data_IF_901129952307
#
_entry.id   IF_901129952307
#
_cell.length_a   1.000
_cell.length_b   1.000
_cell.length_c   1.000
_cell.angle_alpha   90.00
_cell.angle_beta   90.00
_cell.angle_gamma   90.00
#
_symmetry.space_group_name_H-M   'P 1'
#
loop_
_entity.id
_entity.type
_entity.pdbx_description
1 polymer ?
#
# COMPACT_ATOMS: atom_id res chain seq x y z
N UNK A 1 -7.94 5.77 -1.50
CA UNK A 1 -7.56 5.26 -0.35
C UNK A 1 -6.31 6.30 -0.27
N UNK A 2 -6.15 6.76 1.51
CA UNK A 2 -4.84 7.95 1.85
C UNK A 2 -4.93 7.79 3.22
N UNK A 3 -3.37 7.88 3.80
CA UNK A 3 -3.55 7.98 5.23
C UNK A 3 -3.59 9.08 5.92
N UNK A 4 -4.01 9.06 6.83
CA UNK A 4 -4.12 10.74 7.39
C UNK A 4 -3.62 10.80 8.74
N UNK A 5 -3.55 11.14 9.69
CA UNK A 5 -2.47 11.24 10.96
C UNK A 5 -3.43 12.67 11.72
N UNK A 6 -4.02 11.49 12.77
CA UNK A 6 -5.03 12.58 13.74
C UNK A 6 -4.28 12.67 15.08
N UNK A 7 -3.91 13.87 15.99
CA UNK A 7 -3.49 14.14 17.12
C UNK A 7 -4.43 14.76 18.11
N UNK A 8 -4.85 13.91 19.04
CA UNK A 8 -5.55 14.55 20.18
C UNK A 8 -4.95 13.83 21.55
N UNK A 9 -5.94 14.26 22.33
CA UNK A 9 -5.57 13.97 23.78
C UNK A 9 -5.60 12.73 24.36
N UNK A 10 -6.54 11.91 23.90
CA UNK A 10 -6.58 10.52 24.30
C UNK A 10 -7.45 9.96 22.95
N UNK A 11 -7.33 8.36 22.84
CA UNK A 11 -7.79 7.49 21.63
C UNK A 11 -9.36 7.83 21.37
N UNK A 12 -10.27 8.70 22.42
CA UNK A 12 -11.59 8.29 22.25
C UNK A 12 -11.48 10.04 21.40
N UNK A 13 -10.94 11.10 21.98
CA UNK A 13 -10.80 12.37 21.23
C UNK A 13 -10.35 12.08 19.71
N UNK A 14 -9.06 11.36 19.63
CA UNK A 14 -8.47 10.75 18.39
C UNK A 14 -10.00 10.01 17.27
N UNK A 15 -10.52 9.35 18.01
CA UNK A 15 -11.46 8.82 16.83
C UNK A 15 -12.58 9.43 16.56
N UNK A 16 -12.70 10.54 17.61
CA UNK A 16 -14.24 11.37 17.23
C UNK A 16 -13.76 12.15 16.24
N UNK A 17 -12.62 12.66 16.47
CA UNK A 17 -11.89 14.12 15.50
C UNK A 17 -11.88 13.33 13.70
N UNK A 18 -11.79 11.76 13.77
CA UNK A 18 -11.50 11.37 12.96
C UNK A 18 -12.80 11.33 11.94
N UNK A 19 -13.96 10.57 12.65
CA UNK A 19 -15.27 10.62 12.28
C UNK A 19 -15.80 12.31 11.56
N UNK A 20 -15.61 13.22 12.85
CA UNK A 20 -15.89 14.25 12.56
C UNK A 20 -15.41 15.52 11.35
N UNK A 21 -13.97 14.41 10.94
CA UNK A 21 -13.54 15.28 10.01
C UNK A 21 -13.78 14.45 8.72
N UNK A 22 -13.85 12.90 8.60
CA UNK A 22 -13.38 12.13 7.43
C UNK A 22 -14.63 11.12 7.16
N UNK A 23 -15.73 11.20 7.63
CA UNK A 23 -16.79 10.77 8.31
C UNK A 23 -16.61 9.26 8.91
N UNK A 24 -17.84 8.39 8.77
CA UNK A 24 -17.95 6.82 9.68
C UNK A 24 -17.05 5.85 9.04
N UNK A 25 -16.72 6.17 8.20
CA UNK A 25 -16.33 5.29 7.15
C UNK A 25 -14.75 5.39 7.13
N UNK A 26 -13.65 5.65 8.29
CA UNK A 26 -12.90 5.87 8.53
C UNK A 26 -12.24 4.71 9.17
N UNK A 27 -10.98 4.02 8.49
CA UNK A 27 -10.73 2.79 9.30
C UNK A 27 -9.06 2.90 10.19
N UNK A 28 -9.14 2.70 11.23
CA UNK A 28 -8.07 2.72 12.32
C UNK A 28 -6.98 1.52 11.79
N UNK A 29 -6.07 2.56 11.37
CA UNK A 29 -4.43 1.39 10.84
C UNK A 29 -3.63 1.58 12.02
N UNK A 30 -3.37 2.59 12.76
CA UNK A 30 -2.30 2.22 13.88
C UNK A 30 -2.41 3.40 14.79
N UNK A 31 -2.31 3.50 16.20
CA UNK A 31 -2.50 4.07 17.17
C UNK A 31 -1.09 4.03 18.31
N UNK A 32 -0.52 5.18 18.69
CA UNK A 32 0.63 5.61 19.30
C UNK A 32 0.70 6.45 20.42
N UNK A 33 1.50 6.99 21.16
CA UNK A 33 1.74 8.20 22.07
C UNK A 33 2.55 8.90 21.98
N UNK A 34 2.73 10.22 21.26
CA UNK A 34 3.52 11.00 20.94
C UNK A 34 3.52 12.46 21.79
N UNK A 35 4.70 12.34 22.78
CA UNK A 35 4.79 13.90 23.29
C UNK A 35 3.16 14.16 24.17
N UNK A 36 2.92 12.88 24.71
CA UNK A 36 1.46 13.15 26.19
C UNK A 36 -0.12 13.02 24.85
N UNK A 37 0.08 12.64 23.73
CA UNK A 37 -0.46 13.14 22.78
C UNK A 37 -0.65 11.72 22.44
N UNK A 38 -2.35 11.22 21.54
CA UNK A 38 -2.03 10.16 21.04
C UNK A 38 -2.39 10.38 19.64
N UNK A 39 -1.45 9.88 19.05
CA UNK A 39 -1.93 9.56 17.61
C UNK A 39 -2.21 8.56 16.71
N UNK A 40 -3.23 8.87 15.94
CA UNK A 40 -3.78 8.02 15.63
C UNK A 40 -3.94 8.03 13.56
N UNK A 41 -3.30 7.14 13.14
CA UNK A 41 -3.70 7.01 11.92
C UNK A 41 -4.82 6.24 11.18
N UNK A 42 -5.03 6.73 10.22
CA UNK A 42 -6.97 6.51 9.69
C UNK A 42 -6.60 6.32 8.19
N UNK A 43 -6.86 5.77 7.52
CA UNK A 43 -7.10 5.09 6.41
C UNK A 43 -8.18 5.95 5.79
N UNK A 44 -8.44 6.72 4.89
CA UNK A 44 -9.93 7.87 4.34
C UNK A 44 -9.98 7.32 2.92
N UNK A 45 -11.03 6.75 2.33
CA UNK A 45 -11.32 7.23 0.91
C UNK A 45 -11.87 8.46 0.63
N UNK A 46 -11.13 9.41 0.24
CA UNK A 46 -11.94 10.62 -0.27
C UNK A 46 -12.00 11.05 -1.94
N UNK A 47 -12.70 10.94 -2.67
CA UNK A 47 -12.34 11.39 -3.88
C UNK A 47 -11.26 12.55 -4.06
N UNK A 48 -10.66 12.16 -5.51
CA UNK A 48 -9.79 13.23 -5.55
C UNK A 48 -10.41 14.76 -5.97
N UNK A 49 -9.88 15.57 -5.45
CA UNK A 49 -10.44 16.67 -5.19
C UNK A 49 -10.06 17.87 -6.74
N UNK A 50 -11.51 17.82 -7.13
CA UNK A 50 -11.20 18.89 -8.74
C UNK A 50 -10.18 20.05 -8.61
N UNK A 51 -9.72 19.94 -9.65
CA UNK A 51 -8.96 21.19 -10.05
C UNK A 51 -9.07 22.36 -9.10
N UNK A 52 -10.58 22.87 -9.57
CA UNK A 52 -11.07 24.07 -9.19
C UNK A 52 -11.39 23.90 -7.74
N UNK A 53 -11.72 22.76 -6.67
CA UNK A 53 -11.38 22.64 -5.33
C UNK A 53 -10.21 22.71 -4.22
N UNK A 54 -8.94 22.36 -5.26
CA UNK A 54 -8.04 22.64 -4.79
C UNK A 54 -7.10 24.20 -5.01
N UNK A 55 -7.91 24.96 -5.72
CA UNK A 55 -7.44 26.61 -6.27
C UNK A 55 -7.03 27.17 -4.42
N UNK A 56 -8.13 27.07 -3.87
CA UNK A 56 -7.91 27.64 -2.62
C UNK A 56 -7.16 27.65 -1.47
N UNK A 57 -6.51 26.56 -1.59
CA UNK A 57 -5.55 25.56 -0.92
C UNK A 57 -4.22 24.95 -1.77
N UNK A 58 -4.13 25.87 -2.86
CA UNK A 58 -3.04 25.91 -3.47
C UNK A 58 -2.50 27.25 -3.59
N UNK A 59 -0.96 27.34 -2.53
CA UNK A 59 -0.59 29.01 -2.89
C UNK A 59 -0.78 29.56 -4.64
N UNK A 60 -1.05 30.25 -4.96
CA UNK A 60 -1.19 30.99 -6.71
C UNK A 60 0.15 30.75 -6.88
N UNK A 61 1.38 30.90 -6.37
CA UNK A 61 2.58 31.39 -6.55
C UNK A 61 3.16 29.76 -7.24
N UNK A 62 2.95 28.46 -6.68
CA UNK A 62 3.32 27.54 -7.20
C UNK A 62 2.55 26.27 -8.27
N UNK A 63 1.53 27.32 -8.56
CA UNK A 63 0.15 26.61 -9.21
C UNK A 63 0.88 27.10 -10.87
N UNK A 64 1.20 28.32 -10.72
CA UNK A 64 1.42 29.03 -12.02
C UNK A 64 3.02 28.78 -12.73
N UNK A 65 3.78 28.22 -11.91
CA UNK A 65 4.86 28.06 -11.78
C UNK A 65 6.13 27.75 -13.34
N UNK A 66 4.93 27.05 -14.26
CA UNK A 66 5.56 26.34 -15.21
C UNK A 66 5.28 27.42 -16.35
N UNK A 67 4.31 28.30 -16.24
CA UNK A 67 3.60 29.44 -17.53
C UNK A 67 4.49 30.64 -17.04
N UNK A 68 5.15 30.86 -15.82
CA UNK A 68 5.90 31.86 -16.06
C UNK A 68 6.98 32.03 -16.70
N UNK A 69 7.21 33.35 -17.71
CA UNK A 69 8.31 33.65 -18.58
C UNK A 69 9.75 33.71 -17.69
N UNK A 70 11.07 33.44 -17.77
CA UNK A 70 12.12 33.02 -17.18
C UNK A 70 12.53 34.36 -16.46
N UNK A 71 12.00 34.37 -15.17
CA UNK A 71 12.61 35.73 -14.13
C UNK A 71 13.77 35.87 -14.25
N UNK A 72 14.31 34.68 -14.38
CA UNK A 72 16.28 35.35 -13.65
C UNK A 72 17.03 34.29 -14.41
N UNK A 73 18.25 34.95 -14.43
CA UNK A 73 19.32 34.31 -15.31
C UNK A 73 19.51 33.12 -15.17
N UNK A 74 19.25 32.80 -13.80
CA UNK A 74 19.43 31.15 -12.86
C UNK A 74 18.37 30.48 -13.67
N UNK A 75 17.07 30.66 -14.07
CA UNK A 75 16.04 30.15 -14.65
C UNK A 75 16.87 29.96 -16.65
N UNK A 76 16.98 30.79 -16.97
CA UNK A 76 17.65 30.52 -18.24
C UNK A 76 18.97 29.37 -18.22
N UNK A 77 19.52 29.78 -17.24
CA UNK A 77 20.31 28.64 -17.40
C UNK A 77 20.29 26.88 -17.15
N UNK A 78 19.16 27.48 -15.66
CA UNK A 78 18.80 25.79 -15.88
C UNK A 78 17.89 25.23 -16.51
N UNK A 79 16.87 26.16 -17.64
CA UNK A 79 16.44 25.29 -18.69
C UNK A 79 17.27 24.84 -20.18
N UNK A 80 18.74 25.66 -20.25
CA UNK A 80 19.25 25.24 -21.24
C UNK A 80 20.07 23.86 -20.57
N UNK A 81 20.75 24.20 -19.46
CA UNK A 81 21.50 22.73 -18.92
C UNK A 81 20.69 21.67 -19.25
N UNK A 82 19.05 21.71 -18.75
CA UNK A 82 18.08 20.88 -18.63
C UNK A 82 17.53 20.23 -20.30
N UNK A 83 17.73 21.01 -21.14
CA UNK A 83 17.81 20.89 -22.89
C UNK A 83 18.98 20.07 -23.36
N UNK A 84 19.96 20.24 -22.63
CA UNK A 84 21.30 20.43 -23.20
C UNK A 84 21.50 18.43 -22.61
N UNK A 85 21.39 18.45 -21.55
CA UNK A 85 21.27 16.98 -20.90
C UNK A 85 19.82 15.99 -21.60
N UNK A 86 19.20 16.59 -21.90
CA UNK A 86 17.90 15.39 -22.76
C UNK A 86 18.58 15.51 -23.70
N UNK A 87 18.92 16.03 -24.87
CA UNK A 87 19.52 15.94 -26.14
C UNK A 87 20.96 14.88 -26.13
N UNK A 88 21.76 15.11 -25.02
CA UNK A 88 22.42 14.21 -24.59
C UNK A 88 22.12 12.74 -24.47
N UNK A 89 20.80 12.86 -23.45
CA UNK A 89 20.39 11.62 -23.46
C UNK A 89 19.59 10.66 -24.68
N UNK A 90 19.34 11.45 -25.36
CA UNK A 90 18.49 11.07 -27.02
C UNK A 90 19.66 10.63 -27.66
N UNK A 91 20.81 11.15 -27.72
CA UNK A 91 22.15 10.63 -28.38
C UNK A 91 22.67 9.29 -27.88
N UNK A 92 22.75 9.20 -26.80
CA UNK A 92 23.06 7.42 -26.05
C UNK A 92 22.57 6.72 -26.29
N UNK A 93 20.69 7.12 -27.00
CA UNK A 93 20.20 5.87 -27.22
C UNK A 93 20.20 5.56 -28.38
N UNK A 94 20.57 6.73 -29.33
CA UNK A 94 20.76 6.13 -30.86
C UNK A 94 21.65 5.30 -31.24
N UNK A 95 22.58 4.90 -30.50
CA UNK A 95 24.04 3.99 -30.81
C UNK A 95 23.97 2.75 -30.64
N UNK A 96 23.17 2.56 -29.21
CA UNK A 96 23.36 1.63 -28.64
C UNK A 96 21.60 0.73 -29.80
N UNK A 97 22.46 -0.22 -30.59
CA UNK A 97 22.17 -1.65 -31.83
C UNK A 97 21.11 -2.38 -30.68
N UNK A 98 20.65 -2.72 -30.11
CA UNK A 98 20.16 -4.18 -29.27
C UNK A 98 19.92 -5.04 -29.70
N UNK A 99 21.06 -6.17 -29.93
CA UNK A 99 21.14 -7.53 -30.19
C UNK A 99 19.99 -8.04 -29.40
N UNK A 100 18.66 -8.84 -29.49
CA UNK A 100 18.47 -8.96 -28.90
C UNK A 100 19.05 -10.64 -28.45
N UNK A 101 19.56 -10.96 -27.34
CA UNK A 101 19.91 -12.61 -27.03
C UNK A 101 18.66 -12.49 -25.22
N UNK A 102 17.85 -13.38 -26.25
CA UNK A 102 17.46 -14.72 -25.53
C UNK A 102 16.22 -15.27 -26.30
N UNK A 103 16.23 -16.21 -27.17
CA UNK A 103 15.08 -17.12 -27.77
C UNK A 103 15.26 -18.32 -26.66
N UNK A 104 13.66 -18.22 -26.28
CA UNK A 104 13.38 -19.14 -25.94
C UNK A 104 13.36 -20.37 -26.68
N UNK A 105 14.01 -21.36 -26.61
CA UNK A 105 13.65 -22.75 -27.12
C UNK A 105 14.12 -23.99 -25.79
N UNK A 106 12.82 -24.79 -25.41
CA UNK A 106 13.04 -25.86 -24.81
C UNK A 106 13.45 -26.70 -25.45
N UNK A 107 14.39 -27.31 -25.48
CA UNK A 107 14.99 -28.68 -25.57
C UNK A 107 15.67 -29.83 -24.20
N UNK A 108 15.15 -30.83 -23.51
CA UNK A 108 15.09 -31.50 -22.77
C UNK A 108 16.66 -32.66 -23.17
N UNK A 109 17.36 -32.82 -22.05
CA UNK A 109 17.50 -34.02 -21.63
C UNK A 109 19.00 -34.20 -20.27
N UNK A 110 19.46 -35.14 -19.83
CA UNK A 110 19.91 -34.63 -18.06
C UNK A 110 21.15 -35.32 -17.85
N UNK A 111 21.66 -34.74 -16.82
CA UNK A 111 22.79 -34.80 -16.28
C UNK A 111 22.69 -35.38 -15.01
N UNK A 112 23.28 -36.44 -14.79
CA UNK A 112 23.44 -36.74 -13.02
C UNK A 112 24.05 -35.94 -12.43
N UNK A 113 23.92 -35.38 -11.30
CA UNK A 113 25.42 -34.88 -10.44
C UNK A 113 24.83 -35.48 -9.04
N UNK A 114 25.74 -36.41 -8.68
CA UNK A 114 25.58 -37.32 -7.73
C UNK A 114 25.99 -36.02 -6.45
N UNK A 115 25.00 -35.98 -5.97
CA UNK A 115 25.84 -35.44 -4.17
C UNK A 115 25.72 -35.82 -3.07
N UNK A 116 26.52 -36.77 -2.76
CA UNK A 116 25.95 -37.75 -1.84
C UNK A 116 26.43 -37.00 -0.09
N UNK A 117 24.97 -37.33 0.31
CA UNK A 117 24.77 -37.49 2.22
C UNK A 117 25.14 -35.86 2.70
N UNK A 118 23.61 -35.78 3.37
CA UNK A 118 23.72 -36.04 5.04
C UNK A 118 21.90 -35.71 5.09
N UNK A 119 21.16 -36.94 5.87
CA UNK A 119 20.04 -37.04 5.90
C UNK A 119 19.71 -36.17 7.46
N UNK A 120 18.88 -35.20 7.75
CA UNK A 120 18.56 -34.73 9.20
C UNK A 120 17.21 -33.50 9.05
N UNK A 121 16.47 -33.59 7.74
CA UNK A 121 16.00 -32.71 7.83
C UNK A 121 14.38 -33.11 7.73
N UNK A 122 13.87 -34.25 8.03
CA UNK A 122 12.42 -34.91 8.25
C UNK A 122 11.79 -35.07 9.62
N UNK A 123 11.78 -34.28 10.47
CA UNK A 123 11.51 -35.00 11.84
C UNK A 123 10.84 -33.75 12.04
N UNK A 124 11.61 -31.81 11.55
CA UNK A 124 11.31 -30.53 11.92
C UNK A 124 9.94 -30.12 11.29
N UNK A 125 9.82 -30.81 9.73
CA UNK A 125 8.61 -30.40 8.75
C UNK A 125 7.60 -31.44 9.09
N UNK A 126 7.58 -32.41 9.60
CA UNK A 126 6.35 -32.85 10.29
C UNK A 126 5.51 -31.72 11.20
N UNK A 127 6.07 -31.53 12.23
CA UNK A 127 6.09 -30.65 13.32
C UNK A 127 5.56 -29.28 12.97
N UNK A 128 5.92 -28.61 12.27
CA UNK A 128 5.39 -27.46 11.65
C UNK A 128 4.39 -27.17 11.02
N UNK A 129 4.03 -28.61 10.32
CA UNK A 129 2.46 -29.26 9.41
C UNK A 129 1.52 -29.39 10.17
N UNK A 130 2.21 -30.22 11.23
CA UNK A 130 1.10 -30.70 12.66
C UNK A 130 0.36 -29.09 13.12
N UNK A 131 1.68 -28.22 13.75
CA UNK A 131 1.28 -26.79 13.93
C UNK A 131 -0.12 -25.86 13.09
N UNK A 132 0.70 -25.76 11.69
CA UNK A 132 -0.74 -25.45 10.94
C UNK A 132 -1.75 -25.93 10.75
N UNK A 133 -1.66 -27.19 10.89
CA UNK A 133 -2.92 -27.65 10.67
C UNK A 133 -3.90 -27.39 12.23
N UNK A 134 -3.45 -27.43 13.03
CA UNK A 134 -4.18 -27.48 14.47
C UNK A 134 -4.78 -26.16 14.69
N UNK A 135 -4.10 -24.90 14.18
CA UNK A 135 -4.32 -23.39 14.13
C UNK A 135 -5.24 -23.29 12.79
N UNK A 136 -5.48 -24.14 11.57
CA UNK A 136 -6.44 -24.04 10.69
C UNK A 136 -7.63 -24.82 10.98
N UNK A 137 -7.63 -25.81 12.21
CA UNK A 137 -8.57 -26.54 13.17
C UNK A 137 -9.77 -25.53 13.93
N UNK A 138 -8.55 -24.40 14.94
CA UNK A 138 -8.98 -23.47 16.04
C UNK A 138 -9.52 -22.21 14.62
N UNK A 139 -9.20 -21.91 13.67
CA UNK A 139 -9.98 -20.97 12.76
C UNK A 139 -10.88 -21.34 12.60
N UNK A 140 -10.83 -22.38 11.57
CA UNK A 140 -12.31 -23.14 11.38
C UNK A 140 -13.28 -23.66 12.10
N UNK A 141 -13.09 -23.92 13.80
CA UNK A 141 -13.97 -23.78 14.65
C UNK A 141 -14.46 -22.60 15.25
N UNK A 142 -13.60 -20.99 15.13
CA UNK A 142 -14.40 -20.00 15.79
C UNK A 142 -15.13 -19.35 14.15
N UNK A 143 -14.73 -19.76 13.33
CA UNK A 143 -15.52 -19.31 11.80
C UNK A 143 -16.72 -19.55 12.14
N UNK A 144 -17.18 -21.14 12.46
CA UNK A 144 -18.37 -22.02 12.56
C UNK A 144 -19.27 -21.20 13.63
N UNK A 145 -18.30 -21.11 14.39
CA UNK A 145 -19.16 -20.08 16.01
C UNK A 145 -19.44 -19.10 15.19
N UNK A 146 -19.12 -17.80 15.08
CA UNK A 146 -19.35 -17.04 14.44
C UNK A 146 -20.48 -16.73 13.39
N UNK A 147 -20.43 -17.67 12.53
CA UNK A 147 -21.35 -18.14 11.67
C UNK A 147 -22.69 -18.58 12.33
N UNK A 148 -22.98 -19.28 12.92
CA UNK A 148 -23.67 -19.80 13.89
C UNK A 148 -24.54 -19.21 14.81
N UNK A 149 -23.78 -17.71 15.22
CA UNK A 149 -24.11 -17.04 16.08
C UNK A 149 -25.44 -16.12 15.20
N UNK A 150 -24.31 -15.77 13.79
CA UNK A 150 -25.32 -14.63 13.16
C UNK A 150 -26.39 -15.38 12.31
N UNK A 151 -26.16 -16.55 12.28
CA UNK A 151 -27.53 -17.08 11.96
C UNK A 151 -28.52 -17.66 12.82
N UNK A 152 -28.19 -17.65 14.10
CA UNK A 152 -29.10 -17.50 15.39
C UNK A 152 -29.86 -15.99 15.60
N UNK A 153 -29.20 -14.67 14.86
CA UNK A 153 -29.92 -13.66 15.26
C UNK A 153 -30.45 -13.48 14.21
N UNK A 154 -30.25 -14.21 13.10
CA UNK A 154 -30.87 -13.78 12.02
C UNK A 154 -32.36 -14.23 12.04
N UNK A 155 -32.13 -15.59 12.51
CA UNK A 155 -33.66 -16.32 12.84
C UNK A 155 -34.38 -15.56 14.01
N UNK A 156 -33.76 -14.73 14.91
CA UNK A 156 -34.60 -14.37 16.03
C UNK A 156 -35.32 -12.67 15.64
N UNK A 157 -34.56 -12.20 14.63
CA UNK A 157 -35.19 -11.22 14.14
C UNK A 157 -36.18 -11.23 12.97
N UNK A 158 -36.12 -12.82 12.37
CA UNK A 158 -36.63 -13.23 11.27
C UNK A 158 -38.41 -13.45 12.12
N UNK A 159 -38.23 -14.07 13.61
CA UNK A 159 -39.40 -14.42 14.27
C UNK A 159 -39.93 -13.50 14.99
N UNK A 160 -39.21 -12.14 15.35
CA UNK A 160 -39.71 -10.68 15.41
C UNK A 160 -40.67 -10.04 14.45
N UNK A 161 -40.18 -10.06 13.71
CA UNK A 161 -40.79 -10.12 12.28
C UNK A 161 -41.78 -10.05 11.81
N UNK A 162 -42.28 -11.09 12.27
CA UNK A 162 -43.81 -12.10 11.87
C UNK A 162 -44.59 -12.44 12.89
#
# INVERSE_FOLDING_TARGET
>A
MELKRILARNARAANEKAIAQYGPDVLVISSSQVNGLTELIVAVDLPALTTEEAEPFLKTEFANASNKEPASKFDVLLGQTLEDNKRQARERQATQVAKPIIQVNAKAEPVKAKVTAKPTAKAKASEAEQEIRDHEMVRGREIVELVREELASLRREFKLSQ
#
